data_IF_340994477181
#
_entry.id   IF_340994477181
#
_cell.length_a   1.000
_cell.length_b   1.000
_cell.length_c   1.000
_cell.angle_alpha   90.00
_cell.angle_beta   90.00
_cell.angle_gamma   90.00
#
_symmetry.space_group_name_H-M   'P 1'
#
loop_
_entity.id
_entity.type
_entity.pdbx_description
1 polymer ?
#
# COMPACT_ATOMS: atom_id res chain seq x y z
N UNK A 1 -6.58 -16.64 -5.66
CA UNK A 1 -5.96 -18.08 -5.31
C UNK A 1 -5.43 -17.82 -3.98
N UNK A 2 -4.50 -16.68 -3.45
CA UNK A 2 -4.50 -16.86 -2.03
C UNK A 2 -5.02 -16.69 -1.14
N UNK A 3 -6.16 -15.82 -1.54
CA UNK A 3 -7.19 -15.56 -0.19
C UNK A 3 -8.52 -17.05 -0.29
N UNK A 4 -8.32 -18.05 -1.09
CA UNK A 4 -9.46 -18.99 -1.19
C UNK A 4 -8.56 -20.30 -0.53
N UNK A 5 -7.22 -19.83 -0.52
CA UNK A 5 -6.03 -21.12 0.50
C UNK A 5 -5.71 -21.16 1.82
N UNK A 6 -5.92 -19.71 2.49
CA UNK A 6 -5.72 -19.08 3.37
C UNK A 6 -7.13 -18.60 4.24
N UNK A 7 -7.05 -18.52 5.99
CA UNK A 7 -7.60 -18.22 6.45
C UNK A 7 -7.32 -16.86 7.16
N UNK A 8 -5.88 -16.43 7.52
CA UNK A 8 -5.36 -15.45 8.45
C UNK A 8 -4.89 -14.64 7.83
N UNK A 9 -4.07 -15.22 6.36
CA UNK A 9 -3.33 -14.02 5.79
C UNK A 9 -3.13 -13.18 5.49
N UNK A 10 -3.03 -11.80 5.65
CA UNK A 10 -3.10 -10.28 4.68
C UNK A 10 -2.68 -10.89 3.37
N UNK A 11 -3.55 -9.99 2.59
CA UNK A 11 -3.32 -9.68 1.07
C UNK A 11 -3.17 -8.58 0.71
N UNK A 12 -2.01 -8.67 0.00
CA UNK A 12 -2.22 -6.97 -0.50
C UNK A 12 -0.93 -6.63 -1.78
N UNK A 13 -1.31 -5.46 -2.49
CA UNK A 13 -0.36 -4.80 -3.71
C UNK A 13 0.48 -4.52 -3.19
N UNK A 14 1.52 -5.05 -3.65
CA UNK A 14 3.14 -4.23 -3.37
C UNK A 14 3.57 -3.77 -4.98
N UNK A 15 3.48 -2.55 -5.72
CA UNK A 15 2.00 -1.65 -5.10
C UNK A 15 1.37 -1.81 -6.27
N UNK A 16 0.08 -1.18 -6.40
CA UNK A 16 -0.84 -1.08 -7.52
C UNK A 16 -0.53 0.27 -8.23
N UNK A 17 -0.54 -0.03 -9.33
CA UNK A 17 -0.34 1.51 -10.20
C UNK A 17 -2.01 1.83 -10.67
N UNK A 18 -2.77 2.52 -9.65
CA UNK A 18 -3.83 3.19 -9.37
C UNK A 18 -4.08 4.20 -10.73
N UNK A 19 -2.91 4.98 -11.42
CA UNK A 19 -2.88 6.04 -11.92
C UNK A 19 -3.37 5.21 -13.59
N UNK A 20 -3.09 3.81 -14.07
CA UNK A 20 -2.77 3.81 -14.74
C UNK A 20 -4.42 2.38 -14.81
N UNK A 21 -5.02 2.20 -13.76
CA UNK A 21 -6.46 1.59 -13.87
C UNK A 21 -7.72 2.34 -13.58
N UNK A 22 -9.12 2.07 -14.15
CA UNK A 22 -10.14 2.59 -14.49
C UNK A 22 -10.52 2.40 -12.98
N UNK A 23 -10.85 3.30 -11.93
CA UNK A 23 -11.59 3.88 -10.20
C UNK A 23 -12.20 2.86 -9.81
N UNK A 24 -13.59 2.93 -11.08
CA UNK A 24 -14.81 2.34 -10.43
C UNK A 24 -14.56 0.44 -10.31
N UNK A 25 -13.98 0.40 -12.04
CA UNK A 25 -13.45 -1.27 -11.74
C UNK A 25 -12.94 -1.61 -11.04
N UNK A 26 -11.51 -0.64 -10.43
CA UNK A 26 -10.82 -1.06 -9.26
C UNK A 26 -11.14 -1.21 -7.89
N UNK A 27 -11.49 -0.13 -7.59
CA UNK A 27 -12.67 -0.02 -6.34
C UNK A 27 -14.12 -1.43 -6.04
N UNK A 28 -14.28 -1.89 -7.35
CA UNK A 28 -15.33 -3.33 -7.36
C UNK A 28 -14.49 -4.42 -7.17
N UNK A 29 -13.12 -4.56 -7.77
CA UNK A 29 -12.31 -5.46 -7.66
C UNK A 29 -11.51 -5.48 -5.95
N UNK A 30 -10.97 -4.58 -5.46
CA UNK A 30 -10.72 -4.31 -4.17
C UNK A 30 -11.97 -4.42 -3.42
N UNK A 31 -13.14 -4.28 -3.10
CA UNK A 31 -14.35 -4.56 -2.28
C UNK A 31 -14.55 -5.98 -2.45
N UNK A 32 -15.04 -6.27 -3.68
CA UNK A 32 -15.01 -7.86 -3.62
C UNK A 32 -13.70 -8.63 -3.23
N UNK A 33 -12.82 -8.66 -3.24
CA UNK A 33 -11.47 -9.45 -2.94
C UNK A 33 -11.62 -9.36 -1.46
N UNK A 34 -11.75 -7.72 -0.70
CA UNK A 34 -11.66 -7.63 0.69
C UNK A 34 -12.68 -8.58 1.29
N UNK A 35 -13.81 -8.62 0.87
CA UNK A 35 -15.02 -9.20 1.11
C UNK A 35 -15.36 -10.68 1.14
N UNK A 36 -14.59 -11.27 -0.10
CA UNK A 36 -14.23 -12.99 0.14
C UNK A 36 -13.16 -13.23 0.89
N UNK A 37 -12.27 -12.37 1.25
CA UNK A 37 -11.35 -12.89 2.13
C UNK A 37 -12.05 -12.35 3.68
N UNK A 38 -12.56 -12.08 3.71
CA UNK A 38 -13.58 -11.68 5.08
C UNK A 38 -12.59 -10.47 5.98
N UNK A 39 -11.76 -9.47 5.20
CA UNK A 39 -11.42 -8.45 5.59
C UNK A 39 -10.00 -8.33 5.62
N UNK A 40 -9.02 -9.50 5.17
CA UNK A 40 -7.56 -9.26 5.04
C UNK A 40 -6.98 -8.34 3.62
N UNK A 41 -7.41 -7.33 2.29
CA UNK A 41 -6.76 -6.71 1.64
C UNK A 41 -6.38 -6.07 2.51
N UNK A 42 -5.36 -5.62 1.89
CA UNK A 42 -4.42 -4.35 2.05
C UNK A 42 -4.12 -3.97 0.41
N UNK A 43 -4.22 -2.33 0.12
CA UNK A 43 -4.10 -1.88 -1.15
C UNK A 43 -2.68 -1.30 -0.82
N UNK A 44 -1.50 -1.65 -1.48
CA UNK A 44 -0.51 -1.10 -1.70
C UNK A 44 -0.36 0.13 -3.07
N UNK A 45 -0.51 0.90 -2.84
CA UNK A 45 -0.87 2.03 -3.98
C UNK A 45 1.02 2.81 -4.12
N UNK A 46 0.53 3.26 -5.67
CA UNK A 46 2.03 3.79 -6.20
C UNK A 46 1.37 5.10 -7.38
N UNK A 47 1.82 5.79 -7.90
CA UNK A 47 1.59 6.75 -8.84
C UNK A 47 2.30 7.11 -10.39
N UNK A 48 3.18 5.20 -9.96
CA UNK A 48 4.37 5.14 -11.31
C UNK A 48 4.93 5.99 -11.43
N UNK A 49 6.41 5.36 -11.95
CA UNK A 49 7.63 6.12 -12.57
C UNK A 49 8.09 6.34 -14.01
N UNK A 50 7.46 5.01 -15.04
CA UNK A 50 7.90 4.68 -16.15
C UNK A 50 6.79 5.82 -17.09
N UNK A 51 7.41 6.97 -17.50
CA UNK A 51 6.45 7.69 -18.33
C UNK A 51 6.41 7.18 -19.68
N UNK A 52 6.86 6.49 -20.39
CA UNK A 52 5.99 5.54 -21.38
C UNK A 52 4.90 4.41 -21.43
N UNK A 53 4.57 3.71 -19.99
CA UNK A 53 3.86 2.99 -19.52
C UNK A 53 2.97 4.28 -19.10
N UNK A 54 2.51 4.89 -18.74
CA UNK A 54 2.27 5.96 -18.41
C UNK A 54 1.05 6.83 -19.50
N UNK A 55 2.12 6.96 -20.16
CA UNK A 55 1.44 7.44 -21.63
C UNK A 55 0.63 6.31 -22.46
N UNK A 56 0.80 5.58 -22.41
CA UNK A 56 -0.13 4.08 -23.09
C UNK A 56 -1.03 3.83 -22.52
N UNK A 57 -1.25 4.31 -21.04
CA UNK A 57 -2.60 4.32 -20.53
C UNK A 57 -3.12 5.75 -20.42
N UNK A 58 -2.75 6.92 -21.16
CA UNK A 58 -3.82 7.70 -21.63
C UNK A 58 -3.11 8.72 -20.05
N UNK A 59 -2.14 8.82 -19.29
CA UNK A 59 -1.93 9.33 -18.33
C UNK A 59 -0.50 10.31 -18.27
N UNK A 60 -0.63 12.13 -18.03
CA UNK A 60 0.42 13.30 -18.34
C UNK A 60 1.33 12.31 -16.76
N UNK A 61 2.21 11.90 -16.98
CA UNK A 61 2.92 12.14 -16.23
C UNK A 61 3.21 13.27 -14.79
N UNK A 62 3.02 14.38 -15.28
CA UNK A 62 2.93 15.90 -14.48
C UNK A 62 2.15 15.57 -13.56
N UNK A 63 0.89 15.04 -13.53
CA UNK A 63 -0.20 14.61 -13.11
C UNK A 63 -0.34 13.16 -12.41
N UNK A 64 0.31 12.50 -12.32
CA UNK A 64 0.10 11.35 -11.99
C UNK A 64 -0.27 11.27 -9.95
N UNK A 65 0.33 12.65 -9.07
CA UNK A 65 -0.41 12.47 -7.94
C UNK A 65 -1.58 12.78 -7.81
N UNK A 66 -1.77 13.61 -8.92
CA UNK A 66 -3.39 14.30 -8.75
C UNK A 66 -4.44 13.48 -9.15
N UNK A 67 -4.23 12.56 -10.12
CA UNK A 67 -4.91 11.39 -11.10
C UNK A 67 -4.67 10.40 -9.60
N UNK A 68 -3.64 10.20 -8.91
CA UNK A 68 -3.80 8.97 -7.88
C UNK A 68 -4.84 9.40 -6.79
N UNK A 69 -4.83 10.52 -6.34
CA UNK A 69 -5.31 11.27 -5.31
C UNK A 69 -6.92 10.74 -5.33
N UNK A 70 -7.11 11.81 -6.37
CA UNK A 70 -8.95 11.54 -7.29
C UNK A 70 -9.25 10.12 -7.30
N UNK A 71 -8.49 9.35 -7.50
CA UNK A 71 -9.20 7.70 -7.84
C UNK A 71 -9.03 7.19 -6.42
N UNK A 72 -7.86 7.57 -5.23
CA UNK A 72 -8.12 6.92 -4.03
C UNK A 72 -9.16 7.40 -3.73
N UNK A 73 -9.63 8.97 -3.40
CA UNK A 73 -10.53 9.40 -3.07
C UNK A 73 -11.97 8.75 -3.68
N UNK A 74 -12.31 8.79 -4.66
CA UNK A 74 -13.44 7.94 -5.92
C UNK A 74 -13.35 6.53 -5.47
N UNK A 75 -12.78 5.89 -5.29
CA UNK A 75 -12.68 4.61 -4.73
C UNK A 75 -13.29 4.43 -3.22
N UNK A 76 -12.74 5.37 -2.38
CA UNK A 76 -13.62 5.49 -0.81
C UNK A 76 -15.22 5.90 -0.83
N UNK A 77 -15.34 6.70 -1.54
CA UNK A 77 -16.89 6.70 -2.01
C UNK A 77 -17.57 6.13 -2.83
N UNK A 78 -17.30 5.18 -3.56
CA UNK A 78 -17.83 3.99 -3.70
C UNK A 78 -17.61 3.03 -3.09
N UNK A 79 -16.88 2.93 -1.78
CA UNK A 79 -16.92 1.65 -0.53
C UNK A 79 -17.83 2.00 0.19
N UNK A 80 -18.03 3.35 0.63
CA UNK A 80 -18.79 3.92 1.55
C UNK A 80 -19.92 4.61 1.66
N UNK A 81 -20.40 5.01 0.26
CA UNK A 81 -21.65 5.48 -0.07
C UNK A 81 -22.34 4.07 -0.69
N UNK A 82 -24.16 3.99 -0.29
CA UNK A 82 -25.13 3.13 -0.91
C UNK A 82 -24.80 3.68 -2.59
N UNK A 83 -25.13 5.14 -2.80
CA UNK A 83 -25.34 5.52 -4.08
C UNK A 83 -23.89 6.46 -3.89
N UNK A 84 -22.97 6.36 -4.56
CA UNK A 84 -22.09 7.05 -4.90
C UNK A 84 -21.46 7.64 -6.45
N UNK A 85 -21.45 9.33 -5.67
CA UNK A 85 -21.30 9.99 -6.73
C UNK A 85 -19.51 10.83 -7.05
N UNK A 86 -18.89 10.61 -7.92
CA UNK A 86 -17.91 11.80 -7.84
C UNK A 86 -17.31 12.64 -8.73
N UNK A 87 -17.32 13.85 -8.53
CA UNK A 87 -16.99 14.85 -9.67
C UNK A 87 -15.65 15.88 -9.53
N UNK A 88 -14.34 15.09 -9.84
CA UNK A 88 -13.66 15.85 -10.17
C UNK A 88 -12.86 16.37 -11.26
N UNK A 89 -11.49 16.45 -11.80
CA UNK A 89 -10.75 16.86 -12.82
C UNK A 89 -10.33 15.57 -13.20
N UNK A 90 -10.15 14.34 -12.91
CA UNK A 90 -10.06 13.08 -13.73
C UNK A 90 -10.42 11.57 -13.65
N UNK A 91 -11.57 11.87 -12.82
CA UNK A 91 -12.45 11.31 -12.46
C UNK A 91 -13.90 11.92 -12.32
N UNK A 92 -14.50 11.54 -13.18
CA UNK A 92 -16.11 12.02 -13.22
C UNK A 92 -17.19 10.83 -13.54
N UNK A 93 -18.18 10.84 -12.22
CA UNK A 93 -19.32 9.87 -12.56
C UNK A 93 -20.27 9.98 -11.77
N UNK A 94 -21.71 9.85 -11.91
CA UNK A 94 -22.74 10.20 -11.60
C UNK A 94 -23.08 8.90 -10.58
N UNK A 95 -23.70 8.86 -10.14
CA UNK A 95 -24.53 7.94 -9.08
C UNK A 95 -24.55 6.41 -9.58
N UNK A 96 -23.89 6.02 -8.96
CA UNK A 96 -23.45 4.15 -8.83
C UNK A 96 -23.97 3.51 -7.92
N UNK A 97 -24.18 2.39 -7.68
CA UNK A 97 -24.08 1.48 -6.90
C UNK A 97 -23.18 0.29 -7.08
N UNK A 98 -22.43 0.30 -6.38
CA UNK A 98 -21.47 -0.64 -6.33
C UNK A 98 -21.11 -2.22 -5.39
N UNK A 99 -21.57 -3.14 -5.10
CA UNK A 99 -22.01 -4.26 -4.58
C UNK A 99 -20.71 -5.41 -4.65
N UNK A 100 -20.23 -6.38 -3.75
CA UNK A 100 -20.40 -6.23 -2.49
C UNK A 100 -19.85 -4.76 -2.18
N UNK A 101 -19.93 -4.17 -0.69
CA UNK A 101 -19.26 -3.77 -0.14
C UNK A 101 -17.88 -4.38 0.30
N UNK A 102 -16.82 -3.22 0.58
CA UNK A 102 -15.83 -4.09 1.25
C UNK A 102 -16.44 -4.46 3.34
N UNK A 103 -15.51 -5.14 3.44
CA UNK A 103 -15.62 -6.46 4.95
C UNK A 103 -15.24 -5.23 5.77
N UNK A 104 -14.40 -4.59 5.41
CA UNK A 104 -13.41 -3.34 5.85
C UNK A 104 -14.39 -2.32 6.23
N UNK A 105 -14.99 -2.01 7.46
CA UNK A 105 -14.79 -0.14 7.27
C UNK A 105 -14.50 1.03 6.66
N UNK A 106 -14.99 1.78 5.68
CA UNK A 106 -14.04 2.59 5.21
C UNK A 106 -13.63 1.87 4.15
N UNK A 107 -13.54 0.08 3.53
CA UNK A 107 -12.64 -0.08 2.61
C UNK A 107 -11.26 -0.72 3.14
N UNK A 108 -10.79 -1.40 2.10
CA UNK A 108 -9.63 -2.06 2.93
C UNK A 108 -8.63 -1.05 3.28
N UNK A 109 -7.64 -0.53 4.18
CA UNK A 109 -6.69 0.24 4.05
C UNK A 109 -5.76 0.46 2.56
N UNK A 110 -5.61 1.30 2.63
CA UNK A 110 -4.61 2.32 1.44
C UNK A 110 -3.22 2.92 1.85
N UNK A 111 -2.27 1.51 1.49
CA UNK A 111 -0.83 2.04 1.90
C UNK A 111 -0.30 2.93 0.54
N UNK A 112 0.50 3.83 0.82
CA UNK A 112 1.32 4.74 0.13
C UNK A 112 2.88 3.69 -0.03
N UNK A 113 3.30 3.58 -1.45
CA UNK A 113 4.14 3.21 -1.86
C UNK A 113 5.53 3.97 -2.20
N UNK A 114 5.22 5.15 -1.85
CA UNK A 114 6.26 5.93 -2.34
C UNK A 114 7.37 6.90 -1.19
N UNK A 115 8.75 6.92 -1.24
CA UNK A 115 9.51 7.45 -0.28
C UNK A 115 10.06 9.16 -0.82
N UNK A 116 8.79 10.01 -1.22
CA UNK A 116 9.11 11.55 -1.38
C UNK A 116 9.43 11.67 -0.38
N UNK A 117 9.98 13.41 -0.05
CA UNK A 117 9.75 14.54 0.66
C UNK A 117 8.24 14.81 0.96
N UNK A 118 7.37 14.29 -0.01
CA UNK A 118 5.74 15.25 0.02
C UNK A 118 5.12 13.60 0.39
N UNK A 119 5.06 12.67 0.72
CA UNK A 119 4.89 11.26 0.86
C UNK A 119 4.08 11.25 1.82
N UNK A 120 4.43 11.64 3.48
CA UNK A 120 4.07 12.30 4.74
C UNK A 120 2.09 12.93 4.40
N UNK A 121 2.48 13.94 3.72
CA UNK A 121 1.25 14.96 3.84
C UNK A 121 0.15 13.94 2.51
N UNK A 122 0.59 12.96 1.67
CA UNK A 122 -0.15 12.36 1.01
C UNK A 122 -1.09 11.66 1.81
N UNK A 123 0.00 10.46 2.96
CA UNK A 123 -0.42 9.69 3.51
C UNK A 123 -1.97 10.32 4.50
N UNK A 124 -1.58 11.49 5.04
CA UNK A 124 -2.58 12.37 6.13
C UNK A 124 -3.92 12.44 5.42
N UNK A 125 -3.56 12.69 3.66
CA UNK A 125 -4.68 13.16 3.11
C UNK A 125 -5.53 12.29 2.88
N UNK A 126 -5.37 11.21 2.25
CA UNK A 126 -5.83 10.15 1.79
C UNK A 126 -5.46 8.73 1.53
N UNK A 127 -4.78 8.66 2.21
CA UNK A 127 -4.31 7.15 2.69
C UNK A 127 -3.86 6.28 3.99
N UNK A 128 -4.00 5.51 4.41
CA UNK A 128 -3.95 4.99 5.67
C UNK A 128 -2.29 4.24 6.36
N UNK A 129 -1.68 4.46 5.51
CA UNK A 129 -0.37 4.29 5.52
C UNK A 129 0.69 4.50 4.88
N UNK A 130 2.16 3.93 5.37
CA UNK A 130 3.21 3.64 4.41
C UNK A 130 3.78 2.50 4.05
N UNK A 131 4.37 2.81 2.81
CA UNK A 131 4.60 0.93 2.63
C UNK A 131 6.30 1.49 1.63
N UNK A 132 7.01 1.79 1.96
CA UNK A 132 7.66 2.28 0.71
C UNK A 132 8.74 0.81 0.74
N UNK A 133 9.67 0.74 -0.32
CA UNK A 133 10.28 -0.80 -0.63
C UNK A 133 11.94 -0.23 0.56
N UNK A 134 12.14 -1.32 1.14
CA UNK A 134 13.12 -1.37 1.81
C UNK A 134 15.12 -0.78 0.98
N UNK A 135 15.63 0.27 1.82
CA UNK A 135 16.97 -0.13 1.22
C UNK A 135 18.12 -0.34 1.68
N UNK A 136 18.48 -1.07 0.95
CA UNK A 136 19.78 -2.02 1.69
C UNK A 136 21.08 -0.72 0.94
N UNK A 137 22.41 -1.09 2.08
CA UNK A 137 23.19 -0.41 1.44
C UNK A 137 23.75 0.03 0.44
N UNK A 138 23.16 -0.73 -0.76
CA UNK A 138 23.53 -0.61 -2.44
C UNK A 138 22.43 0.45 -3.01
N UNK A 139 21.10 0.42 -2.28
CA UNK A 139 19.86 1.10 -2.49
C UNK A 139 20.31 2.82 -2.08
N UNK A 140 20.99 2.63 -0.71
CA UNK A 140 21.42 3.96 -0.25
C UNK A 140 22.13 4.77 -0.66
N UNK A 141 23.03 3.94 -1.47
CA UNK A 141 24.33 4.80 -2.08
C UNK A 141 23.88 5.30 -3.52
N UNK A 142 23.32 4.42 -3.85
CA UNK A 142 22.50 4.81 -5.57
C UNK A 142 21.35 6.32 -5.32
N UNK A 143 21.04 6.42 -4.13
CA UNK A 143 19.05 7.17 -4.31
C UNK A 143 19.46 7.83 -2.89
N UNK A 144 20.08 7.82 -2.16
CA UNK A 144 20.67 8.56 -0.63
C UNK A 144 19.87 7.35 0.25
N UNK A 145 20.32 7.88 1.39
CA UNK A 145 20.01 7.05 2.50
C UNK A 145 18.29 7.31 3.00
N UNK A 146 17.49 6.80 3.56
CA UNK A 146 16.12 7.16 3.78
C UNK A 146 16.15 7.22 5.20
N UNK A 147 15.96 7.52 6.51
CA UNK A 147 16.44 7.80 7.27
C UNK A 147 14.77 7.82 8.14
N UNK A 148 14.22 6.48 8.11
CA UNK A 148 12.70 5.72 7.85
C UNK A 148 12.25 6.35 10.02
N UNK A 149 12.90 6.30 11.04
CA UNK A 149 12.62 6.81 12.23
C UNK A 149 11.99 8.46 11.75
N UNK A 150 12.92 9.36 11.18
CA UNK A 150 12.55 10.60 10.89
C UNK A 150 11.37 10.49 9.97
N UNK A 151 11.20 9.73 9.05
CA UNK A 151 10.12 9.74 8.00
C UNK A 151 8.65 9.39 8.57
N UNK A 152 9.42 8.35 9.46
CA UNK A 152 7.84 7.84 10.37
C UNK A 152 7.08 8.88 11.00
N UNK A 153 8.42 9.80 12.08
CA UNK A 153 7.51 11.19 13.02
C UNK A 153 6.67 11.79 12.25
N UNK A 154 7.47 12.28 10.43
CA UNK A 154 7.07 13.09 9.82
C UNK A 154 5.57 13.14 9.32
N UNK A 155 5.33 11.51 9.38
CA UNK A 155 4.04 10.92 8.92
C UNK A 155 3.31 11.13 9.65
N UNK A 156 3.47 10.37 11.27
CA UNK A 156 2.78 10.79 12.58
C UNK A 156 2.26 12.64 12.82
N UNK A 157 3.15 13.25 12.50
CA UNK A 157 2.92 14.68 12.96
C UNK A 157 1.79 15.50 11.59
N UNK A 158 1.85 14.65 10.17
CA UNK A 158 1.13 15.37 9.50
C UNK A 158 -0.46 14.42 9.82
N UNK A 159 0.09 13.27 10.44
CA UNK A 159 -1.66 12.63 10.79
C UNK A 159 -1.96 13.41 11.78
N UNK A 160 -1.58 13.61 13.02
CA UNK A 160 -2.03 14.52 14.04
C UNK A 160 -3.09 15.53 13.22
N UNK A 161 -1.86 16.56 12.36
CA UNK A 161 -2.15 17.83 11.94
C UNK A 161 -3.33 17.94 11.17
N UNK A 162 -3.87 16.58 10.69
CA UNK A 162 -5.11 16.47 9.69
C UNK A 162 -6.25 15.94 10.69
N UNK A 163 -5.75 15.73 11.83
CA UNK A 163 -7.50 15.83 12.51
C UNK A 163 -7.28 13.83 12.64
N UNK A 164 -6.36 12.62 12.22
CA UNK A 164 -6.73 11.64 12.18
C UNK A 164 -6.51 10.67 13.48
N UNK A 165 -7.34 9.92 13.74
CA UNK A 165 -7.29 9.10 14.74
C UNK A 165 -6.39 7.67 14.87
N UNK A 166 -5.62 7.67 15.72
CA UNK A 166 -4.76 6.35 15.84
C UNK A 166 -3.35 6.19 15.08
N UNK A 167 -3.07 4.92 14.65
CA UNK A 167 -1.53 4.96 13.99
C UNK A 167 -1.74 5.19 12.52
N UNK A 168 -1.00 5.52 11.81
CA UNK A 168 -0.83 5.15 10.33
C UNK A 168 0.17 3.46 10.59
N UNK A 169 -0.85 2.65 9.20
CA UNK A 169 0.12 1.49 8.86
C UNK A 169 0.79 1.73 8.34
N UNK A 170 2.56 0.84 9.35
CA UNK A 170 4.08 1.31 8.46
C UNK A 170 4.11 -0.48 8.38
N UNK A 171 3.89 0.21 7.02
CA UNK A 171 4.76 -1.31 6.08
C UNK A 171 6.01 -1.48 5.47
N UNK A 172 6.80 -2.23 5.34
CA UNK A 172 7.94 -1.68 4.25
C UNK A 172 8.25 -3.26 3.70
N UNK A 173 8.19 -3.21 2.55
CA UNK A 173 8.56 -4.21 1.15
C UNK A 173 10.12 -4.65 1.46
N UNK A 174 10.52 -5.68 0.98
CA UNK A 174 12.10 -6.23 0.40
C UNK A 174 12.89 -6.54 0.71
N UNK A 175 12.73 -6.88 2.87
CA UNK A 175 13.45 -6.82 3.76
C UNK A 175 14.57 -8.32 3.46
N UNK A 176 15.65 -8.72 3.56
CA UNK A 176 16.27 -9.65 3.62
C UNK A 176 15.95 -10.17 4.85
N UNK A 177 16.56 -11.29 4.85
CA UNK A 177 16.99 -12.43 6.27
C UNK A 177 17.48 -11.66 6.84
N UNK A 178 17.77 -10.55 7.22
CA UNK A 178 18.75 -10.23 8.13
C UNK A 178 18.13 -9.26 9.31
N UNK A 179 18.15 -9.98 10.68
CA UNK A 179 17.53 -10.01 12.15
C UNK A 179 18.14 -8.82 12.40
N UNK A 180 19.34 -8.62 12.50
CA UNK A 180 19.56 -7.02 13.04
C UNK A 180 18.67 -5.99 12.12
N UNK A 181 18.61 -6.00 10.66
CA UNK A 181 17.62 -4.91 9.63
C UNK A 181 16.11 -5.55 10.47
N UNK A 182 15.87 -5.98 10.88
CA UNK A 182 14.57 -6.29 11.32
C UNK A 182 14.19 -6.07 12.52
N UNK A 183 15.24 -6.37 13.35
CA UNK A 183 14.92 -4.80 14.78
C UNK A 183 15.26 -3.61 14.56
N UNK A 184 16.24 -3.34 13.58
CA UNK A 184 16.32 -1.90 13.73
C UNK A 184 14.78 -1.22 13.27
N UNK A 185 14.45 -1.85 11.83
CA UNK A 185 12.98 -1.15 11.05
C UNK A 185 11.86 -1.39 12.49
N UNK A 186 11.92 -2.77 13.78
CA UNK A 186 10.93 -2.60 14.24
C UNK A 186 11.20 -1.45 15.58
N UNK A 187 12.61 -1.10 15.58
CA UNK A 187 12.54 -0.09 16.43
C UNK A 187 11.95 1.37 15.84
N UNK A 188 12.38 1.70 14.97
CA UNK A 188 12.18 2.72 13.89
C UNK A 188 10.39 2.96 13.91
N UNK A 189 9.80 2.04 14.44
CA UNK A 189 8.50 1.79 13.95
C UNK A 189 7.49 1.26 13.04
N UNK A 190 8.13 0.61 12.45
CA UNK A 190 6.95 -0.34 11.08
C UNK A 190 6.59 -1.52 12.48
N UNK A 191 5.04 -1.37 11.87
CA UNK A 191 4.59 -2.61 12.16
C UNK A 191 4.33 -4.06 11.38
N UNK A 192 4.73 -3.60 10.10
CA UNK A 192 4.84 -4.79 8.98
C UNK A 192 6.14 -4.69 8.45
N UNK A 193 6.97 -5.91 8.57
CA UNK A 193 7.65 -5.92 7.68
C UNK A 193 7.14 -7.25 6.62
N UNK A 194 7.77 -7.11 4.96
CA UNK A 194 7.35 -7.97 4.64
C UNK A 194 8.98 -8.37 3.69
N UNK A 195 9.07 -9.77 3.27
CA UNK A 195 9.86 -10.40 3.39
C UNK A 195 10.07 -10.39 1.80
N UNK A 196 11.31 -10.06 1.42
CA UNK A 196 11.30 -10.41 -0.66
C UNK A 196 11.57 -12.19 -0.55
N UNK A 197 10.80 -12.84 -1.82
CA UNK A 197 10.95 -13.72 -2.41
C UNK A 197 11.10 -13.88 -3.84
N UNK A 198 11.99 -14.49 -3.99
CA UNK A 198 12.56 -14.64 -5.76
C UNK A 198 11.44 -15.31 -6.64
N UNK A 199 10.99 -14.98 -7.60
CA UNK A 199 10.31 -16.06 -8.65
C UNK A 199 10.88 -17.05 -8.86
N UNK A 200 10.82 -18.38 -8.31
CA UNK A 200 11.74 -19.81 -8.27
C UNK A 200 10.43 -20.32 -8.02
N UNK A 201 11.61 -22.06 -8.31
CA UNK A 201 10.82 -23.10 -7.86
C UNK A 201 10.55 -23.00 -6.26
N UNK A 202 9.93 -24.62 -5.42
CA UNK A 202 9.51 -24.59 -4.52
C UNK A 202 11.19 -24.87 -3.81
N UNK A 203 11.92 -25.98 -4.36
CA UNK A 203 13.26 -25.48 -4.19
C UNK A 203 13.92 -25.35 -3.51
N UNK A 204 14.23 -24.32 -3.97
CA UNK A 204 14.59 -22.53 -3.59
C UNK A 204 13.50 -22.00 -2.50
N UNK A 205 11.98 -21.70 -3.11
CA UNK A 205 11.76 -20.77 -2.02
C UNK A 205 11.10 -21.67 -0.47
N UNK A 206 11.07 -22.75 -0.90
CA UNK A 206 10.94 -22.97 0.39
C UNK A 206 11.94 -23.11 1.60
N UNK A 207 12.95 -22.88 1.77
CA UNK A 207 14.40 -22.94 2.72
C UNK A 207 14.01 -21.49 3.11
N UNK A 208 13.74 -20.80 2.14
CA UNK A 208 13.81 -19.28 2.39
C UNK A 208 12.72 -18.51 3.32
N UNK A 209 11.56 -19.31 3.04
CA UNK A 209 10.36 -19.46 3.93
C UNK A 209 10.75 -19.75 5.57
N UNK A 210 11.19 -20.93 5.35
CA UNK A 210 11.94 -21.63 7.13
C UNK A 210 12.72 -20.54 7.45
N UNK A 211 14.13 -20.09 7.13
CA UNK A 211 14.18 -19.21 7.68
C UNK A 211 13.59 -17.79 7.83
N UNK A 212 12.91 -17.31 7.14
CA UNK A 212 11.54 -15.95 7.21
C UNK A 212 10.54 -16.30 7.88
N UNK A 213 10.28 -17.26 8.27
CA UNK A 213 9.56 -17.62 9.64
C UNK A 213 9.90 -18.12 10.80
N UNK A 214 11.38 -18.35 11.07
CA UNK A 214 12.47 -18.48 12.25
C UNK A 214 12.78 -16.52 12.79
N UNK A 215 12.58 -15.94 12.00
CA UNK A 215 13.03 -14.40 12.22
C UNK A 215 11.79 -13.99 12.10
N UNK A 216 10.70 -14.20 11.75
CA UNK A 216 8.68 -13.70 12.16
C UNK A 216 8.75 -13.75 13.73
N UNK A 217 9.09 -15.37 14.39
CA UNK A 217 8.62 -16.00 15.42
C UNK A 217 9.57 -15.28 16.51
N UNK A 218 11.15 -14.74 16.05
CA UNK A 218 12.24 -14.09 17.24
C UNK A 218 11.09 -12.64 17.24
N UNK A 219 10.51 -11.96 16.17
CA UNK A 219 10.55 -10.66 16.60
C UNK A 219 8.54 -10.24 16.47
N UNK A 220 7.93 -11.71 16.04
CA UNK A 220 6.50 -11.22 16.27
C UNK A 220 5.53 -12.21 17.41
N UNK A 221 4.83 -11.42 17.91
CA UNK A 221 4.38 -12.01 18.80
C UNK A 221 2.57 -11.83 18.35
#
# INVERSE_FOLDING_TARGET
>A
MAASVTTELKIGTGISLVTERDPVLMAKQAATLDFLSNGRLLLGVGAGWNVEEMRHHGVAYADRWKILRERTLAMREIWTREEAEFHGKYVDFDKIWSYPKPKQAGGPPILMGASSKYVYKRIAEYCDGWFPIYQDQSRAQASGAVNYGESIQLIRDAWAAAGRSGDPDLSIFGVGPDPEAVKSLVADGFNRIIFALPSADADTVLPMLERYAQIAHEFGN
#
